data_IF_527377564912
#
_entry.id   IF_527377564912
#
_cell.length_a   1.000
_cell.length_b   1.000
_cell.length_c   1.000
_cell.angle_alpha   90.00
_cell.angle_beta   90.00
_cell.angle_gamma   90.00
#
_symmetry.space_group_name_H-M   'P 1'
#
loop_
_entity.id
_entity.type
_entity.pdbx_description
1 polymer ?
#
# COMPACT_ATOMS: atom_id res chain seq x y z
N UNK A 1 -52.44 51.46 1.12
CA UNK A 1 -52.34 50.22 1.97
C UNK A 1 -51.67 49.09 1.60
N UNK A 2 -50.18 49.19 2.10
CA UNK A 2 -49.75 48.56 3.33
C UNK A 2 -49.64 47.05 3.04
N UNK A 3 -48.76 46.27 2.15
CA UNK A 3 -47.29 46.03 3.31
C UNK A 3 -46.71 44.58 2.57
N UNK A 4 -45.12 45.77 2.33
CA UNK A 4 -43.84 44.76 2.61
C UNK A 4 -43.82 43.13 3.00
N UNK A 5 -42.97 42.55 2.60
CA UNK A 5 -41.80 42.41 2.56
C UNK A 5 -41.28 40.78 2.01
N UNK A 6 -40.24 40.44 1.59
CA UNK A 6 -39.62 38.75 1.54
C UNK A 6 -38.66 38.80 0.53
N UNK A 7 -37.71 39.14 0.61
CA UNK A 7 -36.26 38.46 -0.62
C UNK A 7 -36.06 37.44 -0.04
N UNK A 8 -35.22 36.59 -0.98
CA UNK A 8 -34.16 36.39 -1.43
C UNK A 8 -33.74 35.16 -2.75
N UNK A 9 -33.12 35.30 -3.82
CA UNK A 9 -32.10 34.91 -4.53
C UNK A 9 -32.36 33.22 -5.09
N UNK A 10 -32.23 32.68 -5.98
CA UNK A 10 -31.21 32.81 -6.46
C UNK A 10 -31.34 32.05 -7.60
N UNK A 11 -30.75 32.40 -8.94
CA UNK A 11 -30.81 31.61 -10.16
C UNK A 11 -30.25 30.25 -10.55
N UNK A 12 -31.00 29.49 -11.88
CA UNK A 12 -30.72 29.76 -13.33
C UNK A 12 -30.05 29.03 -14.04
N UNK A 13 -30.83 27.97 -14.88
CA UNK A 13 -30.81 27.29 -16.05
C UNK A 13 -29.83 27.48 -17.14
N UNK A 14 -29.70 26.48 -17.26
CA UNK A 14 -29.14 25.66 -18.52
C UNK A 14 -30.28 25.77 -19.90
N UNK A 15 -30.00 25.95 -20.75
CA UNK A 15 -30.58 25.62 -22.12
C UNK A 15 -30.23 26.46 -23.31
N UNK A 16 -29.65 25.33 -24.03
CA UNK A 16 -29.74 25.51 -25.47
C UNK A 16 -30.16 25.93 -26.80
N UNK A 17 -29.63 26.83 -27.14
CA UNK A 17 -29.91 27.42 -29.07
C UNK A 17 -28.71 27.64 -30.02
N UNK A 18 -29.41 26.99 -30.66
CA UNK A 18 -28.40 27.33 -32.22
C UNK A 18 -28.67 28.46 -32.73
N UNK A 19 -27.33 28.75 -33.09
CA UNK A 19 -27.34 29.47 -34.68
C UNK A 19 -25.94 30.64 -34.99
N UNK A 20 -25.68 29.84 -36.57
CA UNK A 20 -25.09 30.64 -37.54
C UNK A 20 -23.77 30.60 -37.40
N UNK A 21 -23.32 30.31 -38.65
CA UNK A 21 -21.64 30.37 -39.26
C UNK A 21 -22.05 32.24 -40.17
N UNK A 22 -21.25 32.94 -39.49
CA UNK A 22 -20.59 33.79 -40.53
C UNK A 22 -19.33 33.94 -40.46
N UNK A 23 -18.17 33.99 -41.83
CA UNK A 23 -17.20 33.75 -41.77
C UNK A 23 -16.29 35.25 -41.02
N UNK A 24 -15.16 35.54 -40.30
CA UNK A 24 -14.52 36.69 -39.82
C UNK A 24 -13.18 35.57 -39.20
N UNK A 25 -12.23 36.38 -40.17
CA UNK A 25 -11.09 35.85 -40.51
C UNK A 25 -10.23 36.86 -39.21
N UNK A 26 -9.73 36.35 -37.97
CA UNK A 26 -8.85 36.66 -36.82
C UNK A 26 -7.80 35.77 -36.83
N UNK A 27 -6.73 36.16 -37.38
CA UNK A 27 -5.38 35.40 -37.26
C UNK A 27 -5.04 35.41 -35.85
N UNK A 28 -5.19 34.29 -34.90
CA UNK A 28 -4.15 34.10 -34.25
C UNK A 28 -3.43 33.14 -34.14
N UNK A 29 -2.44 33.58 -34.08
CA UNK A 29 -0.83 32.57 -34.29
C UNK A 29 -1.05 31.98 -32.58
N UNK A 30 -1.15 30.21 -32.70
CA UNK A 30 -0.70 29.85 -31.32
C UNK A 30 -0.43 28.10 -31.26
N UNK A 31 0.25 27.93 -32.16
CA UNK A 31 0.72 26.36 -31.71
C UNK A 31 0.08 25.63 -31.63
N UNK A 32 -0.35 24.33 -32.55
CA UNK A 32 -0.46 23.40 -33.19
C UNK A 32 -0.47 22.42 -31.72
N UNK A 33 -2.09 22.06 -31.58
CA UNK A 33 -2.71 21.24 -30.58
C UNK A 33 -3.84 20.38 -31.32
N UNK A 34 -3.76 19.72 -32.65
CA UNK A 34 -4.08 18.87 -33.49
C UNK A 34 -4.05 17.56 -32.24
N UNK A 35 -5.47 17.61 -31.51
CA UNK A 35 -6.00 16.35 -30.98
C UNK A 35 -6.00 15.36 -32.11
N UNK A 36 -5.48 14.58 -32.64
CA UNK A 36 -5.55 13.70 -33.31
C UNK A 36 -6.16 12.23 -32.51
N UNK A 37 -7.61 11.87 -33.07
CA UNK A 37 -8.81 10.47 -32.41
C UNK A 37 -7.30 9.11 -32.68
N UNK A 38 -6.53 8.90 -32.08
CA UNK A 38 -5.67 7.56 -32.96
C UNK A 38 -6.48 6.59 -32.52
N UNK A 39 -6.60 5.29 -33.21
CA UNK A 39 -7.22 4.20 -33.20
C UNK A 39 -6.65 3.33 -32.05
N UNK A 40 -7.34 2.34 -31.52
CA UNK A 40 -6.57 1.35 -30.23
C UNK A 40 -5.67 0.20 -31.25
N UNK A 41 -4.47 0.82 -31.83
CA UNK A 41 -3.83 -0.24 -32.64
C UNK A 41 -2.67 0.66 -31.60
N UNK A 42 -2.05 0.32 -30.62
CA UNK A 42 -0.66 0.44 -30.06
C UNK A 42 0.47 -1.02 -30.57
N UNK A 43 -0.10 -1.69 -31.74
CA UNK A 43 0.70 -2.51 -32.35
C UNK A 43 1.52 -2.16 -33.49
N UNK A 44 1.30 -1.04 -33.92
CA UNK A 44 2.50 -0.22 -35.18
C UNK A 44 3.33 0.27 -34.74
N UNK A 45 3.11 1.12 -33.60
CA UNK A 45 4.61 1.72 -32.93
C UNK A 45 5.22 0.65 -32.37
N UNK A 46 4.84 -0.44 -31.91
CA UNK A 46 5.90 -1.73 -31.73
C UNK A 46 7.07 -2.05 -32.73
N UNK A 47 6.41 -2.06 -34.13
CA UNK A 47 7.07 -2.47 -34.93
C UNK A 47 8.21 -1.75 -35.68
N UNK A 48 7.63 -0.12 -35.01
CA UNK A 48 9.02 0.20 -35.95
C UNK A 48 10.10 1.12 -35.07
N UNK A 49 9.95 0.26 -33.71
CA UNK A 49 11.23 0.44 -32.97
C UNK A 49 11.54 -0.75 -32.69
N UNK A 50 11.29 -1.82 -33.28
CA UNK A 50 11.76 -3.36 -32.61
C UNK A 50 13.33 -3.64 -33.64
N UNK A 51 13.32 -3.06 -34.31
CA UNK A 51 15.00 -3.50 -35.50
C UNK A 51 15.77 -2.68 -34.26
N UNK A 52 15.84 -2.08 -33.50
CA UNK A 52 16.95 -1.33 -33.25
C UNK A 52 16.76 -1.87 -31.22
N UNK A 53 16.15 -2.43 -31.08
CA UNK A 53 16.43 -3.25 -29.78
C UNK A 53 16.89 -4.51 -29.49
N UNK A 54 17.20 -5.35 -30.94
CA UNK A 54 17.44 -6.43 -30.92
C UNK A 54 18.44 -6.75 -31.73
N UNK A 55 19.84 -7.29 -31.31
CA UNK A 55 21.20 -7.00 -31.71
C UNK A 55 20.96 -8.50 -32.70
N UNK A 56 20.73 -9.69 -32.29
CA UNK A 56 20.59 -10.47 -33.18
C UNK A 56 20.11 -11.34 -33.00
N UNK A 57 19.41 -12.31 -34.10
CA UNK A 57 18.15 -13.42 -34.40
C UNK A 57 19.18 -15.01 -33.87
N UNK A 58 18.72 -15.46 -32.85
CA UNK A 58 19.23 -16.67 -32.80
C UNK A 58 18.27 -18.00 -33.49
N UNK A 59 19.37 -19.56 -33.69
CA UNK A 59 18.59 -20.43 -34.29
C UNK A 59 17.17 -20.68 -33.64
N UNK A 60 16.26 -21.43 -34.98
CA UNK A 60 14.65 -21.26 -35.10
C UNK A 60 14.72 -22.71 -33.47
N UNK A 61 15.96 -23.54 -33.35
CA UNK A 61 15.71 -24.06 -32.12
C UNK A 61 16.23 -23.81 -31.07
N UNK A 62 16.55 -22.60 -30.97
CA UNK A 62 16.71 -21.90 -29.61
C UNK A 62 15.60 -22.12 -28.36
N UNK A 63 16.58 -22.40 -27.28
CA UNK A 63 15.90 -22.49 -26.13
C UNK A 63 16.62 -21.68 -24.85
N UNK A 64 15.82 -20.47 -24.34
CA UNK A 64 16.51 -20.39 -23.28
C UNK A 64 17.73 -21.08 -22.10
N UNK A 65 18.43 -21.16 -22.12
CA UNK A 65 19.51 -21.94 -21.10
C UNK A 65 19.34 -21.38 -19.51
N UNK A 66 19.71 -22.25 -18.59
CA UNK A 66 19.52 -21.46 -16.78
C UNK A 66 19.89 -20.69 -17.08
N UNK A 67 20.98 -19.40 -17.37
CA UNK A 67 21.62 -18.62 -16.95
C UNK A 67 21.20 -17.53 -18.03
N UNK A 68 20.29 -17.68 -19.34
CA UNK A 68 19.67 -16.54 -20.25
C UNK A 68 18.92 -16.07 -19.21
N UNK A 69 18.68 -14.51 -19.51
CA UNK A 69 17.55 -13.81 -18.44
C UNK A 69 16.75 -13.47 -19.71
N UNK A 70 15.42 -13.99 -19.59
CA UNK A 70 14.42 -13.91 -20.47
C UNK A 70 13.94 -12.58 -19.95
N UNK A 71 13.20 -11.68 -20.63
CA UNK A 71 12.23 -10.22 -21.41
C UNK A 71 11.39 -11.27 -21.87
N UNK A 72 10.11 -11.12 -20.40
CA UNK A 72 8.72 -10.81 -20.67
C UNK A 72 8.08 -10.29 -20.02
N UNK A 73 6.72 -10.46 -20.00
CA UNK A 73 5.65 -10.51 -18.64
C UNK A 73 4.95 -11.78 -18.44
N UNK A 74 4.97 -12.26 -17.19
CA UNK A 74 4.35 -13.09 -16.80
C UNK A 74 5.08 -13.96 -16.02
N UNK A 75 4.77 -15.26 -15.16
CA UNK A 75 4.81 -15.81 -14.28
C UNK A 75 6.21 -16.54 -14.64
N UNK A 76 5.86 -17.58 -15.79
CA UNK A 76 7.02 -18.13 -16.84
C UNK A 76 8.42 -17.56 -16.43
N UNK A 77 8.20 -16.21 -17.12
CA UNK A 77 9.58 -15.50 -17.23
C UNK A 77 10.17 -15.30 -16.01
N UNK A 78 9.31 -14.67 -15.02
CA UNK A 78 9.84 -14.06 -13.47
C UNK A 78 10.36 -16.07 -12.92
N UNK A 79 10.06 -16.81 -12.74
CA UNK A 79 10.43 -17.83 -12.46
C UNK A 79 11.37 -18.53 -13.35
N UNK A 80 11.93 -17.98 -14.55
CA UNK A 80 13.44 -18.90 -15.21
C UNK A 80 14.48 -18.63 -14.35
N UNK A 81 15.29 -19.37 -14.07
CA UNK A 81 16.56 -19.67 -13.74
C UNK A 81 17.42 -18.55 -13.72
N UNK A 82 17.50 -17.94 -14.87
CA UNK A 82 18.49 -16.88 -15.43
C UNK A 82 17.88 -15.52 -14.77
N UNK A 83 16.62 -15.44 -14.85
CA UNK A 83 16.01 -14.46 -13.90
C UNK A 83 15.87 -14.51 -12.42
N UNK A 84 15.81 -15.61 -11.49
CA UNK A 84 16.29 -15.58 -10.63
C UNK A 84 17.35 -15.60 -9.65
N UNK A 85 18.58 -15.73 -10.78
CA UNK A 85 19.76 -15.16 -10.64
C UNK A 85 19.72 -13.72 -11.18
N UNK A 86 19.62 -13.15 -11.45
CA UNK A 86 19.67 -11.91 -12.09
C UNK A 86 19.45 -11.27 -10.98
N UNK A 87 18.43 -11.44 -10.03
CA UNK A 87 17.78 -10.89 -8.91
C UNK A 87 18.90 -11.08 -7.44
N UNK A 88 19.19 -12.23 -7.46
CA UNK A 88 20.23 -12.34 -6.45
C UNK A 88 21.86 -11.94 -6.49
N UNK A 89 21.93 -11.79 -7.89
CA UNK A 89 23.39 -10.67 -7.87
C UNK A 89 22.67 -9.33 -7.56
N UNK A 90 21.52 -8.50 -8.17
CA UNK A 90 21.15 -7.54 -7.63
C UNK A 90 20.60 -7.20 -5.95
N UNK A 91 20.00 -8.27 -5.51
CA UNK A 91 20.59 -7.63 -3.90
C UNK A 91 21.62 -7.99 -3.62
N UNK A 92 22.87 -8.44 -3.68
CA UNK A 92 23.77 -8.38 -3.39
C UNK A 92 24.74 -7.24 -3.69
N UNK A 93 24.08 -6.46 -4.68
CA UNK A 93 24.66 -5.15 -4.82
C UNK A 93 24.21 -3.90 -3.97
N UNK A 94 22.81 -4.24 -4.06
CA UNK A 94 21.44 -3.37 -3.57
C UNK A 94 22.18 -2.19 -3.01
N UNK A 95 22.61 -2.66 -1.95
CA UNK A 95 22.69 -1.50 -0.61
C UNK A 95 23.54 -0.48 -1.34
N UNK A 96 24.73 -1.17 -2.05
CA UNK A 96 26.23 -0.18 -2.53
C UNK A 96 24.87 0.56 -3.68
N UNK A 97 23.82 0.19 -4.33
CA UNK A 97 23.17 1.19 -5.03
C UNK A 97 22.30 2.35 -4.08
N UNK A 98 21.77 1.71 -2.91
CA UNK A 98 21.15 2.40 -2.39
C UNK A 98 21.55 3.88 -1.41
N UNK A 99 23.12 3.21 -0.95
CA UNK A 99 23.44 4.44 -0.53
C UNK A 99 24.50 5.35 -1.74
N UNK A 100 24.40 4.74 -2.79
CA UNK A 100 25.18 5.75 -3.86
C UNK A 100 24.71 7.27 -3.96
N UNK A 101 25.03 8.33 -4.12
CA UNK A 101 24.32 9.64 -3.71
C UNK A 101 24.52 10.32 -5.39
N UNK A 102 25.42 9.71 -6.24
CA UNK A 102 25.65 10.09 -7.31
C UNK A 102 25.28 9.11 -8.62
N UNK A 103 24.09 9.64 -9.32
CA UNK A 103 23.95 9.11 -10.96
C UNK A 103 25.07 8.29 -11.64
N UNK A 104 26.15 8.78 -11.62
CA UNK A 104 27.10 8.08 -12.45
C UNK A 104 27.75 6.60 -11.47
N UNK A 105 27.59 6.68 -10.02
CA UNK A 105 27.99 5.67 -9.78
C UNK A 105 26.77 4.37 -9.90
N UNK A 106 25.51 4.91 -9.80
CA UNK A 106 24.03 3.75 -9.67
C UNK A 106 23.97 3.18 -11.64
N UNK A 107 24.67 4.16 -12.06
CA UNK A 107 24.60 3.49 -13.60
C UNK A 107 25.86 2.52 -13.56
N UNK A 108 27.18 2.94 -12.97
CA UNK A 108 28.10 1.54 -12.89
C UNK A 108 28.19 0.80 -12.48
N UNK A 109 26.65 0.82 -11.54
CA UNK A 109 26.63 -0.59 -10.73
C UNK A 109 25.91 -1.30 -11.72
N UNK A 110 24.91 -0.58 -12.62
CA UNK A 110 23.86 -1.20 -13.19
C UNK A 110 24.71 -2.11 -14.36
N UNK A 111 25.93 -1.22 -15.14
CA UNK A 111 26.56 -1.88 -15.86
C UNK A 111 27.44 -3.44 -15.53
N UNK A 112 28.00 -2.86 -14.03
CA UNK A 112 28.59 -4.38 -13.38
C UNK A 112 27.67 -5.11 -13.78
N UNK A 113 26.46 -5.36 -13.25
CA UNK A 113 25.66 -6.21 -13.15
C UNK A 113 25.34 -6.75 -14.49
N UNK A 114 24.68 -6.42 -15.74
CA UNK A 114 24.80 -6.66 -16.82
C UNK A 114 26.10 -7.14 -17.20
N UNK A 115 27.12 -6.73 -17.05
CA UNK A 115 28.69 -7.26 -17.68
C UNK A 115 28.80 -8.85 -16.54
N UNK A 116 27.80 -9.33 -15.22
CA UNK A 116 27.98 -10.21 -14.74
C UNK A 116 27.11 -11.38 -14.91
N UNK A 117 26.00 -11.05 -16.06
CA UNK A 117 24.64 -12.00 -16.64
C UNK A 117 26.01 -12.15 -17.96
N UNK A 118 26.24 -11.29 -18.61
CA UNK A 118 27.17 -11.27 -19.98
C UNK A 118 28.34 -12.80 -19.90
N UNK A 119 28.64 -12.98 -18.35
CA UNK A 119 30.07 -13.43 -18.32
C UNK A 119 29.90 -15.05 -18.12
N UNK A 120 28.24 -15.48 -18.27
CA UNK A 120 27.62 -16.71 -18.38
C UNK A 120 26.48 -17.21 -19.10
N UNK A 121 25.48 -16.05 -19.62
CA UNK A 121 24.33 -15.85 -20.32
C UNK A 121 24.17 -15.04 -21.02
N UNK A 122 23.45 -15.43 -21.55
CA UNK A 122 22.43 -13.76 -22.75
C UNK A 122 20.96 -13.34 -21.84
N UNK A 123 20.80 -12.12 -22.45
CA UNK A 123 19.31 -11.45 -22.78
C UNK A 123 18.89 -11.63 -23.39
N UNK A 124 17.53 -12.35 -23.69
CA UNK A 124 16.76 -12.88 -24.69
C UNK A 124 15.12 -12.19 -24.43
N UNK A 125 14.69 -12.47 -25.77
CA UNK A 125 13.56 -11.62 -25.68
C UNK A 125 12.91 -12.46 -27.21
N UNK A 126 11.65 -13.10 -26.82
CA UNK A 126 11.01 -13.77 -28.05
C UNK A 126 10.31 -12.67 -28.50
N UNK A 127 9.95 -12.89 -29.85
CA UNK A 127 8.88 -12.37 -30.47
C UNK A 127 7.99 -12.65 -30.78
N UNK A 128 6.64 -11.82 -30.18
CA UNK A 128 5.38 -12.21 -29.98
C UNK A 128 4.75 -12.61 -30.87
N UNK A 129 4.90 -12.25 -32.52
CA UNK A 129 4.36 -12.76 -33.16
C UNK A 129 5.11 -13.99 -34.01
N UNK A 130 6.15 -14.19 -34.53
CA UNK A 130 7.36 -15.56 -35.06
C UNK A 130 7.58 -16.08 -33.86
N UNK A 131 7.47 -16.15 -32.79
CA UNK A 131 8.06 -16.77 -31.43
C UNK A 131 9.17 -17.00 -31.58
N UNK A 132 10.12 -16.39 -32.18
CA UNK A 132 11.93 -16.97 -32.73
C UNK A 132 12.11 -16.08 -31.02
N UNK A 133 13.51 -16.30 -31.23
CA UNK A 133 13.97 -15.52 -30.07
C UNK A 133 15.53 -14.62 -30.56
N UNK A 134 15.59 -13.62 -29.89
CA UNK A 134 16.55 -13.22 -30.27
C UNK A 134 17.49 -12.72 -29.10
N UNK A 135 18.19 -11.88 -29.10
CA UNK A 135 19.48 -11.49 -28.68
C UNK A 135 19.10 -10.24 -28.18
N UNK A 136 19.24 -9.28 -27.12
CA UNK A 136 18.65 -8.24 -26.61
C UNK A 136 20.22 -7.40 -26.50
N UNK A 137 20.24 -6.56 -27.15
CA UNK A 137 21.27 -5.41 -27.16
C UNK A 137 22.02 -4.76 -25.63
N UNK A 138 22.56 -4.37 -25.50
CA UNK A 138 23.57 -3.91 -23.93
C UNK A 138 22.58 -3.08 -23.78
N UNK A 139 21.74 -1.84 -24.23
CA UNK A 139 21.18 -0.81 -23.63
C UNK A 139 19.88 -0.79 -23.29
N UNK A 140 19.17 -1.81 -23.46
CA UNK A 140 18.19 -2.77 -23.47
C UNK A 140 18.04 -3.55 -21.92
N UNK A 141 19.19 -4.42 -22.09
CA UNK A 141 19.83 -5.25 -20.91
C UNK A 141 19.84 -4.41 -19.63
N UNK A 142 20.46 -3.17 -19.89
CA UNK A 142 20.60 -1.98 -18.58
C UNK A 142 19.72 -1.60 -18.63
N UNK A 143 18.58 -1.22 -19.34
CA UNK A 143 17.13 -0.43 -18.41
C UNK A 143 16.42 -1.99 -17.83
N UNK A 144 16.47 -3.25 -18.48
CA UNK A 144 15.64 -3.91 -17.79
C UNK A 144 16.37 -3.84 -16.11
N UNK A 145 18.20 -3.65 -16.30
CA UNK A 145 18.45 -4.16 -14.54
C UNK A 145 18.16 -2.90 -14.07
N UNK A 146 17.91 -2.14 -14.33
CA UNK A 146 17.56 -0.79 -13.70
C UNK A 146 16.29 -0.70 -13.38
N UNK A 147 15.50 -1.13 -14.08
CA UNK A 147 14.36 -1.30 -13.72
C UNK A 147 14.22 -2.46 -12.21
N UNK A 148 14.56 -3.69 -12.69
CA UNK A 148 14.37 -4.77 -11.63
C UNK A 148 15.08 -4.32 -10.29
N UNK A 149 16.44 -3.46 -10.37
CA UNK A 149 16.76 -2.66 -8.88
C UNK A 149 15.56 -1.83 -8.44
N UNK A 150 15.27 -0.85 -8.92
CA UNK A 150 13.99 -0.04 -8.38
C UNK A 150 12.89 -0.70 -7.92
N UNK A 151 12.20 -1.82 -8.56
CA UNK A 151 11.46 -2.58 -8.04
C UNK A 151 11.93 -3.48 -6.77
N UNK A 152 13.01 -4.25 -6.83
CA UNK A 152 13.44 -4.65 -5.16
C UNK A 152 13.49 -3.89 -4.27
N UNK A 153 14.20 -2.48 -4.59
CA UNK A 153 14.01 -1.42 -3.47
C UNK A 153 12.54 -0.67 -3.42
N UNK A 154 11.68 -1.11 -4.11
CA UNK A 154 10.72 -0.53 -3.86
C UNK A 154 9.70 -1.74 -2.98
N UNK A 155 10.09 -2.80 -3.24
CA UNK A 155 9.25 -3.62 -2.70
C UNK A 155 9.76 -3.98 -1.21
N UNK A 156 10.94 -4.05 -1.28
CA UNK A 156 11.84 -3.32 0.23
C UNK A 156 11.36 -2.52 1.05
N UNK A 157 10.77 -1.29 0.56
CA UNK A 157 9.72 -0.48 1.01
C UNK A 157 8.81 -0.37 1.83
N UNK A 158 8.35 -0.84 0.75
CA UNK A 158 6.74 -1.63 0.80
C UNK A 158 6.46 -2.89 2.11
N UNK A 159 7.54 -3.88 2.30
CA UNK A 159 7.81 -4.88 3.23
C UNK A 159 7.65 -4.25 4.07
N UNK A 160 8.95 -3.71 4.63
CA UNK A 160 9.35 -2.64 6.16
C UNK A 160 7.91 -1.72 6.38
N UNK A 161 7.29 -1.31 5.45
CA UNK A 161 5.90 -0.44 6.07
C UNK A 161 4.59 -1.18 6.29
N UNK A 162 4.61 -2.09 5.44
CA UNK A 162 3.95 -3.42 6.70
C UNK A 162 4.34 -4.04 7.55
N UNK A 163 5.12 -4.51 8.10
CA UNK A 163 5.96 -5.14 9.19
C UNK A 163 5.91 -3.87 10.36
N UNK A 164 5.38 -1.98 10.03
CA UNK A 164 5.61 -1.32 10.91
C UNK A 164 4.23 -1.23 11.33
N UNK A 165 3.22 -1.23 10.09
CA UNK A 165 1.87 -1.26 9.84
C UNK A 165 1.34 -2.47 10.95
N UNK A 166 1.68 -3.52 10.63
CA UNK A 166 1.22 -4.60 11.91
C UNK A 166 1.70 -5.02 13.26
N UNK A 167 2.75 -4.07 13.38
CA UNK A 167 3.54 -4.06 14.83
C UNK A 167 2.57 -3.36 15.66
N UNK A 168 2.04 -1.81 15.28
CA UNK A 168 1.16 -1.17 15.52
C UNK A 168 -0.36 -1.60 15.94
N UNK A 169 -0.70 -2.59 15.59
CA UNK A 169 -2.17 -3.22 15.18
C UNK A 169 -2.08 -3.64 16.31
N UNK A 170 -0.81 -4.94 16.73
CA UNK A 170 -0.55 -5.98 17.46
C UNK A 170 -0.42 -4.98 18.74
N UNK A 171 -0.46 -3.82 18.69
CA UNK A 171 0.35 -3.24 20.10
C UNK A 171 -1.07 -2.24 20.34
N UNK A 172 -2.11 -1.63 19.54
CA UNK A 172 -2.99 -1.31 19.72
C UNK A 172 -4.24 -2.09 20.42
N UNK A 173 -4.25 -3.79 20.09
CA UNK A 173 -4.80 -4.78 20.34
C UNK A 173 -5.08 -4.83 21.73
N UNK A 174 -3.51 -4.93 22.18
CA UNK A 174 -2.85 -5.55 23.54
C UNK A 174 -3.48 -3.98 24.74
N UNK A 175 -3.40 -2.76 24.12
CA UNK A 175 -3.78 -1.96 24.92
C UNK A 175 -5.21 -1.93 24.91
N UNK A 176 -6.12 -2.29 24.11
CA UNK A 176 -7.59 -2.45 24.23
C UNK A 176 -7.57 -3.51 25.25
N UNK A 177 -6.91 -4.57 25.08
CA UNK A 177 -7.23 -5.82 26.29
C UNK A 177 -7.14 -5.63 27.31
N UNK A 178 -6.06 -4.65 27.55
CA UNK A 178 -6.25 -4.04 29.44
C UNK A 178 -6.42 -3.43 29.64
N UNK A 179 -7.04 -2.35 28.44
CA UNK A 179 -8.28 -1.24 28.73
C UNK A 179 -9.87 -2.26 29.39
N UNK A 180 -9.91 -3.15 27.99
CA UNK A 180 -11.17 -4.18 28.84
C UNK A 180 -11.00 -4.60 29.76
N UNK A 181 -9.88 -5.01 30.52
CA UNK A 181 -9.74 -5.69 31.99
C UNK A 181 -9.57 -4.64 33.05
N UNK A 182 -9.28 -3.19 33.01
CA UNK A 182 -9.46 -2.54 33.60
C UNK A 182 -10.92 -2.29 33.99
N UNK A 183 -11.59 -2.17 33.25
CA UNK A 183 -13.35 -2.04 32.83
C UNK A 183 -13.80 -2.69 33.57
N UNK A 184 -13.81 -4.21 33.15
CA UNK A 184 -14.50 -5.48 33.85
C UNK A 184 -13.74 -5.38 35.53
N UNK A 185 -12.94 -5.14 35.95
CA UNK A 185 -12.40 -4.97 37.33
C UNK A 185 -12.80 -3.76 38.15
N UNK A 186 -13.24 -2.93 37.17
CA UNK A 186 -13.55 -1.75 38.03
C UNK A 186 -15.28 -2.19 38.38
N UNK A 187 -15.98 -2.29 37.30
CA UNK A 187 -17.29 -3.05 37.47
C UNK A 187 -17.54 -3.75 38.47
N UNK A 188 -16.55 -5.33 38.48
CA UNK A 188 -16.83 -6.17 39.27
C UNK A 188 -16.73 -5.29 40.95
N UNK A 189 -15.68 -4.42 41.57
CA UNK A 189 -15.25 -3.97 42.45
C UNK A 189 -17.15 -3.04 42.94
N UNK A 190 -17.34 -2.04 41.62
CA UNK A 190 -18.40 -1.55 42.20
C UNK A 190 -20.07 -2.46 42.77
N UNK A 191 -19.73 -3.36 42.14
CA UNK A 191 -21.07 -4.16 42.18
C UNK A 191 -20.96 -5.15 43.63
N UNK A 192 -19.54 -5.13 43.86
CA UNK A 192 -19.35 -5.93 44.73
C UNK A 192 -19.49 -4.67 46.62
N UNK A 193 -19.35 -3.78 46.06
CA UNK A 193 -19.37 -2.42 46.74
C UNK A 193 -21.04 -2.17 47.59
N UNK A 194 -21.87 -2.22 46.30
CA UNK A 194 -23.42 -1.86 45.89
C UNK A 194 -23.47 -3.08 47.11
N UNK A 195 -23.22 -4.40 46.57
CA UNK A 195 -24.07 -5.64 47.20
C UNK A 195 -23.70 -5.53 49.19
N UNK A 196 -22.36 -5.51 49.53
CA UNK A 196 -22.24 -4.84 50.44
C UNK A 196 -22.73 -3.53 51.68
N UNK A 197 -23.03 -2.68 50.92
CA UNK A 197 -23.92 -1.24 51.52
C UNK A 197 -25.14 -1.90 51.55
N UNK A 198 -25.46 -2.67 50.62
CA UNK A 198 -27.38 -3.25 50.64
C UNK A 198 -27.23 -4.03 52.20
N UNK A 199 -26.54 -4.69 52.02
CA UNK A 199 -26.39 -6.07 53.05
C UNK A 199 -25.89 -5.43 54.62
N UNK A 200 -25.37 -4.10 55.11
CA UNK A 200 -24.94 -3.36 56.06
C UNK A 200 -26.55 -2.76 56.18
N UNK A 201 -26.99 -2.22 55.26
CA UNK A 201 -28.31 -1.24 55.17
C UNK A 201 -29.48 -2.03 55.92
N UNK A 202 -29.18 -3.59 55.48
CA UNK A 202 -30.42 -4.70 55.89
C UNK A 202 -30.23 -5.18 57.70
N UNK A 203 -28.91 -4.90 57.95
CA UNK A 203 -28.44 -5.47 59.24
C UNK A 203 -28.84 -4.19 60.19
N UNK A 204 -28.86 -2.80 59.53
CA UNK A 204 -29.26 -1.88 60.04
C UNK A 204 -30.26 -1.70 60.25
N UNK A 205 -31.69 -2.16 59.55
CA UNK A 205 -33.00 -2.43 59.34
C UNK A 205 -33.11 -3.35 60.28
N UNK A 206 -32.53 -3.95 60.49
CA UNK A 206 -33.03 -5.56 61.73
C UNK A 206 -32.48 -5.39 63.06
N UNK A 207 -31.70 -4.62 63.08
CA UNK A 207 -31.20 -3.85 64.28
C UNK A 207 -32.15 -3.02 64.93
N UNK A 208 -32.33 -2.08 64.65
CA UNK A 208 -33.48 -1.31 64.87
C UNK A 208 -34.93 -1.72 64.93
N UNK A 209 -35.09 -2.80 64.54
CA UNK A 209 -36.39 -3.31 64.25
C UNK A 209 -36.27 -4.28 65.93
N UNK A 210 -35.10 -4.77 66.23
CA UNK A 210 -34.75 -5.64 67.32
C UNK A 210 -34.92 -4.66 68.71
N UNK A 211 -34.07 -3.86 68.12
CA UNK A 211 -34.04 -2.79 69.27
C UNK A 211 -35.76 -1.96 69.83
N UNK A 212 -36.62 -1.65 68.90
CA UNK A 212 -37.95 -1.71 68.83
C UNK A 212 -38.44 -2.35 69.79
N UNK A 213 -38.43 -3.69 69.26
CA UNK A 213 -39.02 -4.58 69.96
C UNK A 213 -39.07 -4.94 71.67
N UNK A 214 -37.80 -4.29 71.63
CA UNK A 214 -37.71 -4.02 73.41
C UNK A 214 -36.23 -5.48 73.81
N UNK A 215 -35.15 -5.58 72.53
CA UNK A 215 -34.43 -6.40 73.18
C UNK A 215 -32.84 -5.74 73.10
N UNK A 216 -32.89 -5.16 74.67
CA UNK A 216 -31.06 -4.92 75.20
C UNK A 216 -30.35 -5.38 75.27
N UNK A 217 -28.92 -5.25 74.58
CA UNK A 217 -27.79 -6.35 74.77
C UNK A 217 -27.42 -6.38 75.98
N UNK A 218 -27.83 -6.97 76.81
CA UNK A 218 -27.07 -7.68 78.64
C UNK A 218 -25.78 -7.97 78.60
N UNK A 219 -25.02 -7.34 78.00
CA UNK A 219 -23.56 -7.37 78.15
C UNK A 219 -22.88 -6.35 78.77
N UNK A 220 -23.48 -5.58 79.51
CA UNK A 220 -22.90 -4.29 80.47
C UNK A 220 -23.44 -4.15 81.93
N UNK A 221 -24.64 -5.11 82.23
CA UNK A 221 -24.73 -5.50 83.52
C UNK A 221 -24.20 -6.19 84.38
N UNK A 222 -23.09 -7.29 84.14
CA UNK A 222 -22.23 -8.00 85.27
C UNK A 222 -21.05 -7.38 85.62
N UNK A 223 -20.95 -5.97 84.58
CA UNK A 223 -19.59 -5.62 85.17
C UNK A 223 -20.13 -4.26 86.84
N UNK A 224 -21.31 -4.13 86.90
CA UNK A 224 -21.77 -3.31 87.85
C UNK A 224 -22.27 -3.81 89.60
N UNK A 225 -22.14 -4.44 89.46
CA UNK A 225 -22.32 -5.73 91.15
C UNK A 225 -20.79 -6.19 91.43
N UNK A 226 -19.71 -5.91 91.99
CA UNK A 226 -18.81 -5.77 93.19
C UNK A 226 -18.25 -4.56 93.29
#
# INVERSE_FOLDING_TARGET
>A
SSQSDGLFLLLGHYGARMSTIKNSTTLIKTSYKQTILLPKHTHLLCYFHWPSIMTKALPADYEPAEFDVVFGRGRRCFEHSGNRRLHEIIETHLDEYTTASRKSKKTSIANFIVKRVYEKGIFVKQHPETGKWFEVGWSKAKEKVGHAIRETVANQHRESRNVSFSREDDDMAKLLEIQRKIFRDMKARSDIEWERAQAEQQLRNVYQHQVALGWTDNRNDEQRET
#
